data_IF_553760718130
#
_entry.id   IF_553760718130
#
_cell.length_a   1.000
_cell.length_b   1.000
_cell.length_c   1.000
_cell.angle_alpha   90.00
_cell.angle_beta   90.00
_cell.angle_gamma   90.00
#
_symmetry.space_group_name_H-M   'P 1'
#
loop_
_entity.id
_entity.type
_entity.pdbx_description
1 polymer ?
#
# COMPACT_ATOMS: atom_id res chain seq x y z
N UNK A 1 24.44 -12.22 -54.39
CA UNK A 1 25.13 -12.97 -53.44
C UNK A 1 25.42 -11.81 -52.18
N UNK A 2 25.36 -13.05 -51.31
CA UNK A 2 25.88 -12.33 -49.67
C UNK A 2 25.92 -10.79 -48.75
N UNK A 3 25.22 -10.34 -48.44
CA UNK A 3 25.51 -9.52 -47.21
C UNK A 3 24.44 -8.84 -46.32
N UNK A 4 23.03 -9.70 -45.88
CA UNK A 4 22.18 -9.01 -45.55
C UNK A 4 21.63 -10.04 -43.88
N UNK A 5 22.46 -11.47 -43.66
CA UNK A 5 22.09 -12.77 -42.85
C UNK A 5 22.48 -11.61 -41.16
N UNK A 6 23.41 -11.39 -40.99
CA UNK A 6 24.30 -11.15 -39.56
C UNK A 6 23.60 -10.12 -38.58
N UNK A 7 22.53 -9.19 -39.02
CA UNK A 7 22.44 -8.37 -38.14
C UNK A 7 20.89 -8.60 -37.10
N UNK A 8 20.69 -9.70 -37.22
CA UNK A 8 19.57 -10.45 -36.15
C UNK A 8 19.47 -11.34 -35.80
N UNK A 9 20.89 -12.05 -35.64
CA UNK A 9 21.43 -13.18 -34.61
C UNK A 9 21.89 -12.33 -33.75
N UNK A 10 22.39 -10.66 -33.44
CA UNK A 10 23.30 -10.18 -32.27
C UNK A 10 22.07 -9.70 -31.26
N UNK A 11 20.89 -9.08 -32.05
CA UNK A 11 19.78 -8.42 -31.64
C UNK A 11 19.08 -9.57 -30.64
N UNK A 12 18.98 -10.80 -31.05
CA UNK A 12 18.27 -12.02 -30.13
C UNK A 12 19.28 -12.59 -28.67
N UNK A 13 20.92 -12.09 -28.71
CA UNK A 13 21.57 -12.56 -27.67
C UNK A 13 21.92 -11.12 -27.28
N UNK A 14 21.24 -10.20 -27.62
CA UNK A 14 21.25 -8.85 -26.68
C UNK A 14 20.25 -8.71 -25.73
N UNK A 15 19.05 -9.72 -26.14
CA UNK A 15 17.71 -9.63 -25.24
C UNK A 15 17.78 -10.79 -24.09
N UNK A 16 18.31 -11.67 -24.52
CA UNK A 16 18.74 -13.26 -23.66
C UNK A 16 19.40 -12.51 -22.24
N UNK A 17 20.26 -10.98 -22.16
CA UNK A 17 21.03 -11.20 -20.92
C UNK A 17 19.42 -10.53 -19.59
N UNK A 18 18.26 -10.22 -19.96
CA UNK A 18 17.85 -10.24 -18.62
C UNK A 18 16.86 -11.05 -18.21
N UNK A 19 17.31 -12.38 -18.50
CA UNK A 19 16.38 -13.44 -17.99
C UNK A 19 17.57 -14.24 -16.52
N UNK A 20 17.40 -12.91 -15.40
CA UNK A 20 18.14 -13.42 -14.21
C UNK A 20 17.09 -12.39 -13.44
N UNK A 21 16.23 -12.07 -13.29
CA UNK A 21 15.37 -12.25 -12.35
C UNK A 21 15.07 -13.03 -11.42
N UNK A 22 16.22 -13.37 -10.71
CA UNK A 22 15.79 -14.77 -9.07
C UNK A 22 14.18 -13.81 -8.72
N UNK A 23 13.72 -14.58 -9.02
CA UNK A 23 12.27 -14.54 -8.44
C UNK A 23 13.04 -15.23 -6.99
N UNK A 24 13.31 -14.42 -5.93
CA UNK A 24 13.99 -14.98 -4.84
C UNK A 24 12.92 -14.35 -3.90
N UNK A 25 12.10 -15.71 -3.24
CA UNK A 25 11.46 -15.94 -2.40
C UNK A 25 11.99 -14.78 -1.56
N UNK A 26 10.28 -14.07 -1.69
CA UNK A 26 10.20 -12.62 -0.83
C UNK A 26 10.05 -13.44 0.61
N UNK A 27 11.59 -13.32 1.25
CA UNK A 27 11.83 -13.66 2.73
C UNK A 27 12.72 -12.82 3.08
N UNK A 28 12.74 -12.04 2.76
CA UNK A 28 12.92 -10.45 3.56
C UNK A 28 11.66 -9.54 3.64
N UNK A 29 10.71 -9.85 4.60
CA UNK A 29 9.31 -9.13 4.80
C UNK A 29 10.20 -8.00 5.84
N UNK A 30 10.33 -6.71 6.05
CA UNK A 30 10.30 -5.85 6.45
C UNK A 30 9.73 -6.08 7.35
N UNK A 31 10.21 -6.02 8.63
CA UNK A 31 9.74 -6.28 10.14
C UNK A 31 8.66 -4.82 10.72
N UNK A 32 7.41 -5.26 10.35
CA UNK A 32 6.44 -4.12 10.66
C UNK A 32 6.51 -3.95 12.43
N UNK A 33 6.91 -3.12 13.44
CA UNK A 33 6.09 -2.55 13.96
C UNK A 33 4.35 -2.27 14.37
N UNK A 34 3.86 -3.20 15.53
CA UNK A 34 2.10 -2.57 15.44
C UNK A 34 1.95 -2.08 16.94
N UNK A 35 1.89 -0.60 17.10
CA UNK A 35 1.29 -0.47 18.55
C UNK A 35 0.07 -0.50 18.21
N UNK A 36 -0.28 -0.58 19.90
CA UNK A 36 -1.86 -0.48 19.84
C UNK A 36 -2.24 0.37 21.34
N UNK A 37 -3.27 0.87 21.51
CA UNK A 37 -3.76 1.42 22.85
C UNK A 37 -5.23 0.73 23.05
N UNK A 38 -5.24 0.20 24.60
CA UNK A 38 -6.81 -1.00 24.48
C UNK A 38 -7.21 0.48 25.47
N UNK A 39 -8.98 0.03 24.57
CA UNK A 39 -9.90 0.58 26.14
C UNK A 39 -10.93 -0.32 25.86
N UNK A 40 -11.37 -1.21 26.37
CA UNK A 40 -12.23 -1.84 26.27
C UNK A 40 -13.04 -1.66 25.51
N UNK A 41 -14.17 -2.75 24.88
CA UNK A 41 -15.43 -3.11 24.31
C UNK A 41 -15.46 -4.48 24.29
N UNK A 42 -17.10 -4.47 24.83
CA UNK A 42 -17.69 -5.73 25.25
C UNK A 42 -18.61 -6.31 24.00
N UNK A 43 -17.98 -7.68 23.75
CA UNK A 43 -18.54 -8.60 22.26
C UNK A 43 -20.15 -8.64 22.48
N UNK A 44 -21.10 -8.64 21.86
CA UNK A 44 -22.16 -8.47 21.91
C UNK A 44 -22.51 -9.51 20.10
N UNK A 45 -22.64 -10.64 21.09
CA UNK A 45 -23.68 -11.53 19.40
C UNK A 45 -24.77 -10.95 18.96
N UNK A 46 -25.06 -10.96 17.82
CA UNK A 46 -26.35 -10.65 16.67
C UNK A 46 -26.38 -11.39 15.71
N UNK A 47 -27.89 -11.90 15.47
CA UNK A 47 -28.37 -13.01 14.79
C UNK A 47 -28.01 -12.32 13.36
N UNK A 48 -27.63 -13.14 12.30
CA UNK A 48 -27.01 -12.38 10.68
C UNK A 48 -28.06 -13.26 10.07
N UNK A 49 -28.97 -12.39 9.49
CA UNK A 49 -30.26 -12.29 8.40
C UNK A 49 -29.13 -11.43 7.40
N UNK A 50 -29.40 -12.44 6.14
CA UNK A 50 -28.85 -12.26 4.49
C UNK A 50 -27.63 -11.77 4.39
N UNK A 51 -26.61 -11.93 4.11
CA UNK A 51 -25.56 -12.26 3.94
C UNK A 51 -24.91 -11.79 2.50
N UNK A 52 -24.79 -10.23 2.08
CA UNK A 52 -24.23 -9.94 1.55
C UNK A 52 -22.87 -9.53 2.31
N UNK A 53 -22.21 -9.79 1.68
CA UNK A 53 -20.49 -10.09 1.97
C UNK A 53 -20.34 -8.34 2.41
N UNK A 54 -19.75 -8.23 3.55
CA UNK A 54 -18.98 -7.53 4.06
C UNK A 54 -17.86 -7.17 3.93
N UNK A 55 -18.25 -5.68 3.07
CA UNK A 55 -16.60 -5.50 2.55
C UNK A 55 -16.05 -4.54 3.92
N UNK A 56 -14.54 -4.80 3.85
CA UNK A 56 -13.94 -4.33 4.64
C UNK A 56 -12.65 -3.41 4.03
N UNK A 57 -12.13 -2.24 4.50
CA UNK A 57 -10.54 -1.86 4.17
C UNK A 57 -10.01 -1.66 5.28
N UNK A 58 -8.59 -1.96 4.95
CA UNK A 58 -7.55 -1.62 5.78
C UNK A 58 -7.64 -0.22 5.98
N UNK A 59 -7.00 -0.16 7.85
CA UNK A 59 -7.80 1.37 8.74
C UNK A 59 -6.30 1.15 9.78
N UNK A 60 -5.14 2.13 9.29
CA UNK A 60 -4.03 2.08 9.77
C UNK A 60 -3.48 3.25 9.20
N UNK A 61 -1.72 3.88 9.80
CA UNK A 61 -1.13 4.61 9.60
C UNK A 61 -0.05 4.12 9.36
N UNK A 62 1.04 4.11 8.26
CA UNK A 62 2.16 3.97 8.01
C UNK A 62 3.11 5.75 8.20
N UNK A 63 4.33 5.48 8.88
CA UNK A 63 4.65 6.52 9.25
C UNK A 63 6.24 6.38 8.23
N UNK A 64 6.22 5.82 7.55
CA UNK A 64 7.53 5.56 6.98
C UNK A 64 8.65 4.62 7.18
N UNK A 65 9.77 4.57 6.32
CA UNK A 65 11.05 3.93 7.52
C UNK A 65 11.18 4.33 8.48
N UNK A 66 11.43 3.50 8.96
CA UNK A 66 12.69 3.73 10.79
C UNK A 66 13.76 3.78 10.19
N UNK A 67 14.30 5.17 10.71
CA UNK A 67 15.78 5.49 10.28
C UNK A 67 16.80 5.07 11.34
N UNK A 68 17.96 5.08 11.74
CA UNK A 68 18.81 5.16 12.80
C UNK A 68 18.76 6.49 13.54
N UNK A 69 17.93 7.10 13.58
CA UNK A 69 17.57 8.55 14.16
C UNK A 69 16.14 8.56 14.24
N UNK A 70 15.49 7.43 14.49
CA UNK A 70 14.06 7.11 15.21
C UNK A 70 14.13 6.88 16.15
N UNK A 71 13.61 7.83 17.27
CA UNK A 71 14.40 7.89 18.49
C UNK A 71 12.89 6.90 18.98
N UNK A 72 13.76 6.54 20.51
CA UNK A 72 12.58 5.93 21.54
C UNK A 72 11.42 6.47 21.81
N UNK A 73 11.28 8.55 21.60
CA UNK A 73 10.08 9.17 21.70
C UNK A 73 8.87 9.21 19.99
N UNK A 74 9.76 8.83 19.32
CA UNK A 74 9.02 8.40 18.10
C UNK A 74 7.96 7.37 17.99
N UNK A 75 8.75 6.18 18.66
CA UNK A 75 8.04 4.82 19.25
C UNK A 75 6.79 5.19 19.93
N UNK A 76 6.92 6.16 20.73
CA UNK A 76 5.74 6.71 21.40
C UNK A 76 4.45 7.34 20.73
N UNK A 77 4.94 7.78 19.87
CA UNK A 77 3.80 8.55 18.97
C UNK A 77 2.35 7.98 19.26
N UNK A 78 1.68 8.61 18.95
CA UNK A 78 0.15 8.43 19.11
C UNK A 78 -0.61 9.46 18.07
N UNK A 79 -1.85 9.15 17.62
CA UNK A 79 -2.42 10.17 16.38
C UNK A 79 -3.02 11.32 17.07
N UNK A 80 -3.86 11.46 18.48
CA UNK A 80 -4.09 12.23 19.43
C UNK A 80 -2.58 13.54 19.39
N UNK A 81 -1.61 12.76 19.74
CA UNK A 81 -0.56 13.78 20.31
C UNK A 81 0.41 14.82 18.99
N UNK A 82 0.62 13.93 18.44
CA UNK A 82 1.51 13.94 17.28
C UNK A 82 1.25 14.63 15.80
N UNK A 83 0.19 14.25 15.25
CA UNK A 83 -0.24 14.77 14.03
C UNK A 83 -0.90 16.17 14.28
N UNK A 84 -0.78 16.65 13.08
CA UNK A 84 -1.46 18.00 12.72
C UNK A 84 -3.29 17.88 12.39
N UNK A 85 -3.38 18.58 12.69
CA UNK A 85 -4.91 18.59 12.22
C UNK A 85 -5.27 18.59 11.08
N UNK A 86 -4.73 18.86 10.24
CA UNK A 86 -4.89 18.54 8.49
C UNK A 86 -4.25 17.33 7.93
N UNK A 87 -3.63 16.15 8.69
CA UNK A 87 -2.97 15.07 8.25
C UNK A 87 -3.85 13.67 8.87
N UNK A 88 -4.76 13.18 8.43
CA UNK A 88 -5.52 12.13 8.64
C UNK A 88 -4.50 11.31 9.44
N UNK A 89 -4.59 10.59 10.75
CA UNK A 89 -3.95 10.20 11.58
C UNK A 89 -4.88 8.29 12.41
N UNK A 90 -4.62 7.11 12.29
CA UNK A 90 -5.33 6.18 12.10
C UNK A 90 -4.55 5.16 12.80
N UNK A 91 -5.24 4.75 13.97
CA UNK A 91 -4.11 3.15 14.83
C UNK A 91 -4.70 1.99 14.22
N UNK A 92 -3.98 1.04 13.81
CA UNK A 92 -2.67 1.33 14.91
C UNK A 92 -1.18 2.20 13.70
N UNK A 93 -0.46 3.02 14.37
CA UNK A 93 0.89 2.89 14.05
C UNK A 93 1.72 1.85 13.34
N UNK A 94 2.48 2.41 12.41
CA UNK A 94 3.17 0.82 11.81
C UNK A 94 4.45 1.48 11.15
N UNK A 95 5.57 1.62 11.27
CA UNK A 95 6.75 1.47 10.39
C UNK A 95 7.55 0.00 10.01
N UNK A 96 8.49 0.80 8.87
CA UNK A 96 8.72 -0.96 8.11
C UNK A 96 10.38 -0.37 8.65
N UNK A 97 10.57 -1.84 8.80
CA UNK A 97 12.43 -1.36 9.17
C UNK A 97 13.03 -2.25 8.01
N UNK A 98 14.80 -2.22 8.15
CA UNK A 98 15.46 -3.06 7.34
C UNK A 98 15.80 -2.22 5.65
N UNK A 99 15.85 -3.83 5.24
CA UNK A 99 16.05 -3.32 3.84
C UNK A 99 14.77 -3.19 3.10
N UNK A 100 14.68 -2.63 1.79
CA UNK A 100 13.17 -2.38 1.35
C UNK A 100 12.37 -1.72 2.02
N UNK A 101 12.80 -1.21 3.08
CA UNK A 101 11.78 -0.49 4.26
C UNK A 101 10.96 0.72 3.28
N UNK A 102 11.50 1.05 2.24
CA UNK A 102 10.31 2.14 1.35
C UNK A 102 9.19 1.94 0.60
N UNK A 103 9.35 0.72 0.64
CA UNK A 103 8.16 -0.09 0.09
C UNK A 103 6.69 -0.18 0.74
N UNK A 104 6.83 0.36 2.11
CA UNK A 104 5.65 0.68 2.71
C UNK A 104 5.31 -1.27 3.65
N UNK A 105 4.53 -1.17 4.68
CA UNK A 105 4.30 -2.38 5.16
C UNK A 105 3.45 -3.69 4.36
N UNK A 106 3.93 -5.15 4.68
CA UNK A 106 2.97 -6.24 4.45
C UNK A 106 1.37 -5.93 5.06
N UNK A 107 0.17 -5.80 4.80
CA UNK A 107 -0.73 -5.78 4.95
C UNK A 107 -1.13 -6.99 5.78
N UNK A 108 -0.94 -8.28 5.35
CA UNK A 108 -1.54 -9.15 5.77
C UNK A 108 -0.58 -9.67 7.12
N UNK A 109 0.88 -9.01 7.47
CA UNK A 109 1.85 -9.03 8.47
C UNK A 109 1.03 -8.10 9.92
N UNK A 110 0.55 -7.16 9.20
CA UNK A 110 0.05 -6.13 9.91
C UNK A 110 -1.63 -6.71 11.07
N UNK A 111 -2.22 -7.39 9.51
CA UNK A 111 -3.42 -8.64 10.06
C UNK A 111 -3.40 -9.29 10.94
N UNK A 112 -2.08 -9.87 10.89
CA UNK A 112 -1.37 -11.10 11.81
C UNK A 112 -1.21 -10.43 13.05
N UNK A 113 -0.53 -9.42 12.93
CA UNK A 113 0.16 -9.01 14.33
C UNK A 113 -0.99 -8.74 15.14
N UNK A 114 -2.19 -7.64 14.67
CA UNK A 114 -3.59 -7.31 15.33
C UNK A 114 -4.30 -8.64 15.68
N UNK A 115 -4.56 -9.76 14.84
CA UNK A 115 -5.18 -10.82 15.24
C UNK A 115 -4.36 -12.07 16.57
N UNK A 116 -3.29 -11.72 16.50
CA UNK A 116 -2.34 -12.44 17.22
C UNK A 116 -2.47 -12.15 18.82
N UNK A 117 -2.21 -10.30 18.66
CA UNK A 117 -2.28 -9.87 19.80
C UNK A 117 -3.43 -9.43 20.48
N UNK A 118 -4.52 -9.08 19.70
CA UNK A 118 -5.67 -9.16 20.39
C UNK A 118 -5.84 -7.26 20.30
N UNK A 119 -4.62 -6.74 20.40
CA UNK A 119 -4.82 -5.85 20.72
C UNK A 119 -5.30 -4.40 19.72
N UNK A 120 -5.19 -4.10 18.43
CA UNK A 120 -5.81 -3.88 17.52
C UNK A 120 -6.82 -4.54 16.62
N UNK A 121 -7.43 -3.36 15.98
CA UNK A 121 -8.24 -3.76 14.52
C UNK A 121 -7.89 -2.67 13.65
N UNK A 122 -6.94 -3.37 12.32
CA UNK A 122 -6.68 -2.74 11.26
C UNK A 122 -7.15 -2.78 9.98
N UNK A 123 -9.05 -3.14 10.86
CA UNK A 123 -9.66 -3.14 9.56
C UNK A 123 -10.84 -2.38 9.54
N UNK A 124 -11.61 -1.87 8.74
CA UNK A 124 -12.75 -1.32 8.96
C UNK A 124 -13.63 -1.63 7.67
N UNK A 125 -15.03 -1.40 8.65
CA UNK A 125 -16.29 -1.88 7.57
C UNK A 125 -16.59 -0.94 6.83
N UNK A 126 -17.02 -0.88 5.60
CA UNK A 126 -18.05 0.70 4.65
C UNK A 126 -19.19 0.34 4.90
N UNK A 127 -19.45 1.35 5.08
CA UNK A 127 -20.90 1.71 5.27
C UNK A 127 -21.92 2.78 4.12
N UNK A 128 -22.68 2.38 3.96
CA UNK A 128 -23.90 3.48 3.21
C UNK A 128 -22.43 3.97 1.77
N UNK A 129 -22.15 5.01 1.49
CA UNK A 129 -21.25 5.88 0.39
C UNK A 129 -20.00 5.16 0.77
N UNK A 130 -19.38 4.82 1.55
CA UNK A 130 -17.74 4.98 2.02
C UNK A 130 -17.23 3.66 1.20
N UNK A 131 -16.18 4.03 1.05
CA UNK A 131 -14.95 3.03 0.42
C UNK A 131 -14.02 2.94 1.31
N UNK A 132 -12.84 2.24 0.55
CA UNK A 132 -11.30 2.26 0.95
C UNK A 132 -10.76 3.52 0.12
N UNK A 133 -10.13 4.14 0.98
CA UNK A 133 -9.23 5.29 0.92
C UNK A 133 -7.37 4.91 1.31
N UNK A 134 -6.59 5.17 0.10
CA UNK A 134 -5.40 4.94 0.48
C UNK A 134 -4.85 6.56 0.36
N UNK A 135 -4.18 7.13 1.15
CA UNK A 135 -3.56 8.26 1.18
C UNK A 135 -2.21 7.70 1.44
N UNK A 136 -1.07 8.53 0.13
CA UNK A 136 0.21 8.79 -0.04
C UNK A 136 0.90 9.70 0.15
N UNK A 137 1.64 10.11 0.74
CA UNK A 137 2.67 11.84 1.12
C UNK A 137 3.89 11.44 0.70
N UNK A 138 4.65 11.67 -0.13
CA UNK A 138 5.61 11.96 -1.01
C UNK A 138 6.35 12.96 -1.01
N UNK A 139 7.40 12.77 -0.41
CA UNK A 139 9.10 13.87 0.06
C UNK A 139 9.13 14.85 -1.13
N UNK A 140 9.06 16.13 -1.62
CA UNK A 140 9.14 16.94 -2.73
C UNK A 140 10.41 17.09 -3.09
N UNK A 141 11.89 16.53 -2.75
CA UNK A 141 12.92 16.68 -3.60
C UNK A 141 13.73 15.44 -3.67
N UNK A 142 13.43 14.58 -2.64
CA UNK A 142 14.30 13.34 -2.59
C UNK A 142 13.42 12.11 -3.31
N UNK A 143 12.35 11.80 -4.10
CA UNK A 143 11.46 10.78 -4.24
C UNK A 143 11.57 10.10 -3.28
N UNK A 144 10.27 10.04 -2.68
CA UNK A 144 10.36 8.83 -1.80
C UNK A 144 8.93 9.19 -0.73
N UNK A 145 8.29 7.59 -0.40
CA UNK A 145 7.17 7.88 0.30
C UNK A 145 7.45 8.75 1.74
N UNK A 146 6.69 9.39 2.37
CA UNK A 146 6.93 10.10 3.75
C UNK A 146 6.20 9.45 4.32
N UNK A 147 4.71 9.08 4.32
CA UNK A 147 3.65 8.30 5.33
C UNK A 147 2.84 8.12 4.63
N UNK A 148 2.07 7.08 4.27
CA UNK A 148 0.48 6.61 3.85
C UNK A 148 -0.48 6.40 5.04
N UNK A 149 -1.72 6.04 4.56
CA UNK A 149 -2.61 6.27 5.96
C UNK A 149 -3.98 5.70 4.13
N UNK A 150 -4.63 4.55 5.35
CA UNK A 150 -5.32 3.63 4.83
C UNK A 150 -6.82 3.49 5.76
N UNK A 151 -7.86 3.90 4.97
CA UNK A 151 -9.13 4.28 6.32
C UNK A 151 -10.32 3.77 5.29
N UNK A 152 -11.25 4.10 6.32
CA UNK A 152 -12.85 3.92 5.04
C UNK A 152 -13.29 5.48 5.57
N UNK A 153 -14.24 5.84 4.35
CA UNK A 153 -14.61 7.25 4.35
C UNK A 153 -15.42 7.56 3.17
N UNK A 154 -16.01 8.68 3.40
CA UNK A 154 -16.87 9.39 1.79
C UNK A 154 -15.84 10.37 1.54
N UNK A 155 -16.51 10.94 0.17
CA UNK A 155 -15.50 12.34 0.00
C UNK A 155 -16.62 13.29 -0.25
N UNK A 156 -16.71 14.13 0.74
CA UNK A 156 -17.49 15.15 0.42
C UNK A 156 -18.03 16.06 -0.58
N UNK A 157 -18.59 15.92 -1.55
CA UNK A 157 -19.13 16.92 -2.73
C UNK A 157 -18.81 16.88 -4.22
N UNK A 158 -17.79 15.06 -4.00
CA UNK A 158 -17.92 14.09 -5.49
C UNK A 158 -17.80 12.74 -5.36
N UNK A 159 -18.75 12.72 -6.29
CA UNK A 159 -18.63 11.27 -6.21
C UNK A 159 -17.21 10.60 -6.64
N UNK A 160 -17.03 9.50 -5.41
CA UNK A 160 -15.01 9.32 -5.63
C UNK A 160 -15.20 8.25 -6.64
N UNK A 161 -14.06 8.67 -7.78
CA UNK A 161 -14.10 8.00 -9.15
C UNK A 161 -12.82 7.00 -8.44
N UNK A 162 -13.30 5.89 -8.68
CA UNK A 162 -12.05 4.50 -8.79
C UNK A 162 -11.06 4.70 -9.20
N UNK A 163 -9.55 4.36 -8.65
CA UNK A 163 -8.18 4.43 -8.94
C UNK A 163 -7.90 5.54 -8.32
N UNK A 164 -6.59 6.10 -8.88
CA UNK A 164 -5.47 7.00 -8.02
C UNK A 164 -5.58 8.42 -8.62
N UNK A 165 -5.73 9.14 -7.79
CA UNK A 165 -5.74 11.11 -8.00
C UNK A 165 -4.50 11.60 -7.47
N UNK A 166 -3.86 12.33 -8.18
CA UNK A 166 -2.28 13.56 -7.83
C UNK A 166 -2.84 14.86 -7.41
N UNK A 167 -2.65 15.08 -6.24
CA UNK A 167 -2.42 16.69 -6.06
C UNK A 167 -0.90 17.19 -5.60
N UNK A 168 -1.01 18.87 -5.76
CA UNK A 168 0.29 19.13 -5.01
C UNK A 168 -0.45 19.80 -4.30
N UNK A 169 0.38 19.70 -2.81
CA UNK A 169 -0.09 20.40 -1.86
C UNK A 169 1.01 21.90 -1.52
N UNK A 170 0.19 22.91 -1.23
CA UNK A 170 0.83 24.30 -1.01
C UNK A 170 2.16 24.39 -0.62
N UNK A 171 2.61 23.29 0.28
CA UNK A 171 3.30 22.91 1.10
C UNK A 171 4.77 22.67 0.41
N UNK A 172 4.41 21.92 -1.00
CA UNK A 172 5.50 21.29 -1.81
C UNK A 172 5.43 19.61 -1.49
N UNK A 173 4.10 19.32 -0.45
CA UNK A 173 4.59 17.28 -1.09
C UNK A 173 3.46 17.16 -1.72
N UNK A 174 3.68 16.31 -2.26
CA UNK A 174 3.02 15.69 -3.21
C UNK A 174 2.01 14.28 -2.67
N UNK A 175 0.72 14.74 -3.02
CA UNK A 175 -0.05 13.47 -2.22
C UNK A 175 -0.83 12.87 -3.79
N UNK A 176 -1.16 11.58 -3.33
CA UNK A 176 -1.95 10.49 -4.09
C UNK A 176 -3.02 9.72 -3.01
N UNK A 177 -4.45 9.78 -3.87
CA UNK A 177 -5.68 9.59 -3.24
C UNK A 177 -5.92 8.63 -3.63
N UNK A 178 -6.16 7.27 -3.70
CA UNK A 178 -6.89 5.70 -4.21
C UNK A 178 -7.73 5.03 -3.55
N UNK A 179 -8.90 5.67 -4.28
CA UNK A 179 -9.82 5.01 -4.17
C UNK A 179 -10.17 3.79 -4.90
N UNK A 180 -10.99 3.07 -3.74
CA UNK A 180 -11.97 1.56 -4.68
C UNK A 180 -12.61 0.93 -3.40
N UNK A 181 -14.04 -0.12 -4.21
CA UNK A 181 -14.63 -0.50 -3.35
C UNK A 181 -14.91 -1.61 -3.03
N UNK A 182 -14.06 -2.66 -3.58
CA UNK A 182 -13.25 -3.88 -2.73
C UNK A 182 -12.68 -4.54 -1.36
N UNK A 183 -12.97 -5.57 -1.22
CA UNK A 183 -12.51 -5.81 -0.35
C UNK A 183 -11.23 -5.57 0.16
N UNK A 184 -10.69 -5.12 0.82
CA UNK A 184 -9.03 -4.74 1.65
C UNK A 184 -8.66 -4.59 0.30
N UNK A 185 -8.95 -3.71 -0.39
CA UNK A 185 -8.46 -3.32 -1.88
C UNK A 185 -7.23 -1.90 -1.63
N UNK A 186 -7.67 -1.42 -0.12
CA UNK A 186 -6.60 -0.40 -0.26
C UNK A 186 -5.52 -0.58 0.12
N UNK A 187 -5.34 -2.07 0.46
CA UNK A 187 -3.98 -2.64 1.04
C UNK A 187 -3.02 -2.69 0.09
N UNK A 188 -2.86 -3.18 -1.31
CA UNK A 188 -2.21 -3.18 -2.51
C UNK A 188 -1.42 -1.72 -3.28
N UNK A 189 -0.21 -2.29 -2.98
CA UNK A 189 0.68 -1.47 -3.92
C UNK A 189 0.65 -2.73 -5.51
N UNK A 190 -0.23 -2.40 -6.26
CA UNK A 190 -0.40 -3.03 -7.39
C UNK A 190 0.23 -2.38 -8.37
N UNK A 191 1.51 -2.77 -8.64
CA UNK A 191 1.88 -3.01 -9.85
C UNK A 191 1.15 -3.53 -10.54
N UNK A 192 0.67 -3.46 -11.76
CA UNK A 192 -0.12 -3.62 -12.77
C UNK A 192 0.71 -4.76 -13.65
N UNK A 193 0.62 -5.76 -12.99
CA UNK A 193 1.58 -6.82 -13.84
C UNK A 193 0.85 -6.86 -15.28
N UNK A 194 -0.76 -6.79 -15.35
CA UNK A 194 -1.42 -6.51 -17.00
C UNK A 194 -0.74 -6.07 -17.93
N UNK A 195 0.04 -4.90 -17.81
CA UNK A 195 0.66 -3.83 -19.13
C UNK A 195 1.74 -4.86 -18.98
N UNK A 196 2.38 -5.23 -18.19
CA UNK A 196 3.80 -6.56 -18.07
C UNK A 196 3.63 -7.92 -19.33
N UNK A 197 2.10 -8.36 -18.68
CA UNK A 197 2.14 -9.68 -20.00
C UNK A 197 0.86 -9.04 -20.70
N UNK A 198 0.21 -7.96 -20.86
CA UNK A 198 0.04 -7.45 -22.28
C UNK A 198 1.50 -7.14 -23.28
N UNK A 199 2.56 -6.46 -22.68
CA UNK A 199 3.65 -5.96 -23.55
C UNK A 199 3.87 -7.52 -23.89
N UNK A 200 4.64 -8.74 -23.44
CA UNK A 200 4.86 -9.42 -23.54
C UNK A 200 4.33 -10.34 -24.82
N UNK A 201 2.93 -10.53 -24.65
CA UNK A 201 1.93 -11.13 -25.15
C UNK A 201 2.00 -10.61 -27.11
N UNK A 202 1.93 -9.46 -27.04
CA UNK A 202 2.05 -7.96 -27.96
C UNK A 202 3.85 -8.57 -28.90
N UNK A 203 4.43 -8.61 -28.14
CA UNK A 203 6.36 -8.74 -28.21
C UNK A 203 5.88 -10.10 -29.20
N UNK A 204 5.53 -11.22 -28.41
CA UNK A 204 5.43 -12.86 -28.88
C UNK A 204 4.58 -12.94 -30.39
N UNK A 205 3.05 -12.24 -30.05
CA UNK A 205 2.69 -11.96 -31.41
C UNK A 205 2.96 -11.81 -32.44
N UNK A 206 3.98 -10.54 -32.84
CA UNK A 206 5.02 -9.77 -33.31
C UNK A 206 6.00 -10.96 -34.31
N UNK A 207 6.69 -11.75 -33.28
CA UNK A 207 7.91 -12.71 -33.89
C UNK A 207 7.39 -14.06 -34.35
N UNK A 208 6.21 -14.27 -34.18
CA UNK A 208 5.19 -15.77 -35.17
C UNK A 208 5.02 -14.92 -36.60
#
# INVERSE_FOLDING_TARGET
MMQVIQFHTIIIVGVIIISSFKVGAIKNQNLVFVRNNVKGGVSRTSLVNTTTAKVNCYHFSWLGPMTSSTSSADLNLRCEENFKEEEPCFEPLVYTIGKDNENGPNTTIIEEICESTGECNPLCEISGTDMCIKLVYYKSSEGGVDSSHSFCGTVKGVLPIEGCHYQKMKDGMDVQACFCSTDRCNGSQRLSISYFICYILVTLALIN
#
